data_IF_416027765866
#
_entry.id   IF_416027765866
#
_cell.length_a   1.000
_cell.length_b   1.000
_cell.length_c   1.000
_cell.angle_alpha   90.00
_cell.angle_beta   90.00
_cell.angle_gamma   90.00
#
_symmetry.space_group_name_H-M   'P 1'
#
loop_
_entity.id
_entity.type
_entity.pdbx_description
1 polymer ?
#
# COMPACT_ATOMS: atom_id res chain seq x y z
N UNK A 1 -45.74 -35.50 18.97
CA UNK A 1 -44.59 -34.78 20.15
C UNK A 1 -42.97 -34.90 19.82
N UNK A 2 -42.10 -34.67 18.91
CA UNK A 2 -40.64 -34.79 19.15
C UNK A 2 -40.03 -34.24 18.27
N UNK A 3 -39.66 -32.40 18.59
CA UNK A 3 -39.26 -31.27 17.84
C UNK A 3 -38.52 -30.71 18.72
N UNK A 4 -37.93 -31.37 19.68
CA UNK A 4 -37.25 -29.87 20.71
C UNK A 4 -35.73 -30.61 21.56
N UNK A 5 -34.96 -31.19 20.37
CA UNK A 5 -33.44 -31.81 20.71
C UNK A 5 -32.60 -31.47 19.71
N UNK A 6 -32.76 -30.37 18.47
CA UNK A 6 -32.19 -30.19 18.04
C UNK A 6 -31.12 -28.89 18.15
N UNK A 7 -31.89 -27.83 18.94
CA UNK A 7 -31.29 -26.49 19.49
C UNK A 7 -30.53 -26.74 20.33
N UNK A 8 -29.39 -27.58 20.82
CA UNK A 8 -28.30 -27.37 22.21
C UNK A 8 -26.83 -28.11 20.69
N UNK A 9 -27.22 -28.87 20.02
CA UNK A 9 -26.35 -29.13 19.53
C UNK A 9 -25.38 -28.25 18.02
N UNK A 10 -26.23 -27.70 18.05
CA UNK A 10 -26.51 -26.68 17.02
C UNK A 10 -25.23 -25.46 17.68
N UNK A 11 -24.98 -25.13 18.22
CA UNK A 11 -24.65 -24.18 19.66
C UNK A 11 -22.96 -24.61 19.84
N UNK A 12 -22.67 -25.74 19.90
CA UNK A 12 -21.15 -26.11 20.18
C UNK A 12 -20.45 -26.52 18.84
N UNK A 13 -21.46 -26.63 17.55
CA UNK A 13 -20.59 -27.01 16.61
C UNK A 13 -20.03 -25.04 16.02
N UNK A 14 -21.03 -24.47 16.12
CA UNK A 14 -20.67 -23.07 15.85
C UNK A 14 -20.12 -21.89 16.53
N UNK A 15 -19.54 -22.74 17.78
CA UNK A 15 -18.99 -22.18 18.32
C UNK A 15 -16.92 -22.42 17.88
N UNK A 16 -16.96 -23.55 17.69
CA UNK A 16 -15.96 -24.22 17.04
C UNK A 16 -15.29 -23.71 15.53
N UNK A 17 -16.61 -23.54 14.81
CA UNK A 17 -16.36 -22.89 13.28
C UNK A 17 -15.98 -21.33 13.46
N UNK A 18 -16.32 -20.28 14.57
CA UNK A 18 -16.04 -19.32 14.95
C UNK A 18 -14.56 -19.05 15.31
N UNK A 19 -14.18 -20.12 16.21
CA UNK A 19 -12.61 -20.07 16.55
C UNK A 19 -12.03 -20.66 15.19
N UNK A 20 -12.66 -21.51 14.58
CA UNK A 20 -11.22 -21.99 13.57
C UNK A 20 -11.49 -20.39 12.38
N UNK A 21 -12.01 -20.12 11.75
CA UNK A 21 -12.20 -19.07 11.10
C UNK A 21 -11.46 -17.71 11.39
N UNK A 22 -11.51 -17.84 12.62
CA UNK A 22 -10.95 -16.81 13.91
C UNK A 22 -9.05 -17.21 13.39
N UNK A 23 -8.40 -18.24 13.39
CA UNK A 23 -7.23 -18.61 13.68
C UNK A 23 -6.78 -18.20 12.25
N UNK A 24 -7.82 -19.04 10.79
CA UNK A 24 -7.52 -18.56 9.89
C UNK A 24 -7.44 -17.01 8.98
N UNK A 25 -8.10 -16.37 9.52
CA UNK A 25 -7.87 -14.72 9.50
C UNK A 25 -6.55 -14.21 10.36
N UNK A 26 -6.02 -15.11 11.15
CA UNK A 26 -4.61 -14.39 12.11
C UNK A 26 -3.75 -14.68 10.98
N UNK A 27 -3.73 -15.98 10.18
CA UNK A 27 -2.75 -16.45 9.66
C UNK A 27 -2.56 -15.92 8.33
N UNK A 28 -3.73 -15.38 7.45
CA UNK A 28 -3.83 -15.10 6.50
C UNK A 28 -3.16 -13.64 6.32
N UNK A 29 -3.65 -12.22 7.82
CA UNK A 29 -2.97 -11.55 8.06
C UNK A 29 -1.31 -11.48 8.67
N UNK A 30 -0.95 -12.54 9.31
CA UNK A 30 0.06 -12.66 9.30
C UNK A 30 1.12 -12.61 7.95
N UNK A 31 0.51 -13.93 7.07
CA UNK A 31 1.00 -13.81 5.34
C UNK A 31 1.02 -12.54 4.80
N UNK A 32 -0.21 -12.11 5.04
CA UNK A 32 -0.43 -10.43 3.48
C UNK A 32 0.98 -9.19 4.38
N UNK A 33 0.56 -9.31 6.21
CA UNK A 33 1.17 -8.12 6.14
C UNK A 33 3.07 -8.36 6.32
N UNK A 34 3.75 -10.01 6.90
CA UNK A 34 5.21 -9.92 6.85
C UNK A 34 5.67 -10.61 6.48
N UNK A 35 4.83 -11.51 5.32
CA UNK A 35 5.54 -13.28 4.51
C UNK A 35 6.13 -12.06 3.23
N UNK A 36 7.29 -12.02 2.25
CA UNK A 36 7.99 -11.47 1.43
C UNK A 36 7.66 -12.89 0.38
N UNK A 37 8.12 -14.19 1.20
CA UNK A 37 8.82 -15.24 0.06
C UNK A 37 7.52 -16.08 0.51
N UNK A 38 6.33 -16.63 -0.35
CA UNK A 38 5.07 -16.76 -0.46
C UNK A 38 4.79 -18.41 -0.53
N UNK A 39 4.57 -19.20 0.15
CA UNK A 39 4.43 -20.55 -0.18
C UNK A 39 3.43 -20.97 -0.73
N UNK A 40 3.27 -20.74 -1.55
CA UNK A 40 1.91 -21.46 -2.81
C UNK A 40 1.59 -22.71 -2.13
N UNK A 41 1.51 -23.84 -1.66
CA UNK A 41 0.94 -24.82 -0.95
C UNK A 41 -0.39 -24.44 -0.05
N UNK A 42 0.64 -23.68 1.52
CA UNK A 42 0.26 -22.97 2.44
C UNK A 42 -0.98 -21.88 2.21
N UNK A 43 -0.49 -21.10 1.40
CA UNK A 43 -1.97 -20.29 0.38
C UNK A 43 -2.98 -21.16 0.13
N UNK A 44 -3.00 -22.36 -0.89
CA UNK A 44 -3.95 -23.00 -1.45
C UNK A 44 -5.12 -23.60 -0.57
N UNK A 45 -4.05 -24.15 0.88
CA UNK A 45 -4.79 -25.38 1.73
C UNK A 45 -5.28 -23.63 2.93
N UNK A 46 -4.82 -22.46 2.81
CA UNK A 46 -5.99 -21.48 3.51
C UNK A 46 -6.98 -20.86 2.35
N UNK A 47 -7.15 -21.01 1.35
CA UNK A 47 -8.00 -20.44 0.28
C UNK A 47 -9.28 -21.46 0.20
N UNK A 48 -8.61 -23.23 0.55
CA UNK A 48 -9.41 -24.14 0.14
C UNK A 48 -10.63 -24.34 2.09
N UNK A 49 -9.83 -24.15 2.57
CA UNK A 49 -10.15 -24.01 3.91
C UNK A 49 -11.03 -23.18 4.14
N UNK A 50 -10.87 -21.49 3.76
CA UNK A 50 -11.90 -20.66 3.46
C UNK A 50 -13.00 -20.59 2.79
N UNK A 51 -12.70 -21.44 2.15
CA UNK A 51 -14.18 -21.46 1.19
C UNK A 51 -15.22 -21.91 1.76
N UNK A 52 -14.57 -23.42 2.75
CA UNK A 52 -15.85 -24.11 3.76
C UNK A 52 -16.21 -22.99 4.31
N UNK A 53 -15.94 -21.70 4.78
CA UNK A 53 -17.10 -20.75 5.60
C UNK A 53 -17.50 -19.99 4.79
N UNK A 54 -17.92 -19.80 3.52
CA UNK A 54 -18.44 -18.54 2.89
C UNK A 54 -19.83 -18.97 3.24
N UNK A 55 -20.37 -19.90 3.67
CA UNK A 55 -22.10 -19.93 4.15
C UNK A 55 -22.33 -19.62 5.65
N UNK A 56 -21.44 -19.26 6.59
CA UNK A 56 -21.31 -19.33 8.12
C UNK A 56 -20.77 -18.07 8.42
N UNK A 57 -19.52 -17.37 7.74
CA UNK A 57 -19.04 -16.14 7.99
C UNK A 57 -18.55 -15.84 6.74
N UNK A 58 -19.47 -15.10 5.82
CA UNK A 58 -18.89 -14.89 4.70
C UNK A 58 -17.97 -13.39 4.38
N UNK A 59 -18.45 -12.75 4.94
CA UNK A 59 -17.20 -10.88 5.14
C UNK A 59 -15.83 -12.03 5.71
N UNK A 60 -15.53 -12.57 6.51
CA UNK A 60 -14.09 -12.85 7.11
C UNK A 60 -13.60 -14.01 5.66
N UNK A 61 -14.22 -15.14 5.52
CA UNK A 61 -13.59 -15.60 4.10
C UNK A 61 -13.35 -14.79 3.42
N UNK A 62 -14.35 -14.32 2.83
CA UNK A 62 -13.93 -13.77 1.63
C UNK A 62 -13.28 -12.54 1.66
N UNK A 63 -12.92 -12.00 2.78
CA UNK A 63 -11.79 -11.60 3.31
C UNK A 63 -10.29 -11.98 3.35
N UNK A 64 -10.43 -13.35 3.85
CA UNK A 64 -9.38 -14.11 3.78
C UNK A 64 -8.70 -14.59 2.16
N UNK A 65 -9.77 -14.83 1.56
CA UNK A 65 -9.62 -15.21 -0.03
C UNK A 65 -9.30 -13.95 -0.45
N UNK A 66 -9.58 -12.93 -0.19
CA UNK A 66 -8.83 -11.28 -1.49
C UNK A 66 -7.48 -11.53 -1.08
N UNK A 67 -7.06 -11.46 0.49
CA UNK A 67 -5.90 -11.42 0.64
C UNK A 67 -4.80 -12.39 0.39
N UNK A 68 -5.55 -14.27 0.00
CA UNK A 68 -4.70 -14.96 -0.72
C UNK A 68 -4.84 -14.51 -2.39
N UNK A 69 -5.41 -14.14 -2.88
CA UNK A 69 -5.49 -13.88 -4.10
C UNK A 69 -4.29 -12.40 -4.27
N UNK A 70 -4.56 -11.56 -3.46
CA UNK A 70 -3.49 -10.52 -3.28
C UNK A 70 -1.74 -10.97 -3.38
N UNK A 71 -1.49 -12.03 -2.58
CA UNK A 71 -0.32 -12.75 -2.72
C UNK A 71 -0.06 -13.37 -3.81
N UNK A 72 -1.14 -14.53 -4.50
CA UNK A 72 -1.18 -14.82 -5.59
C UNK A 72 -0.83 -13.67 -6.69
N UNK A 73 -1.06 -12.54 -6.83
CA UNK A 73 -1.49 -11.54 -7.76
C UNK A 73 -2.18 -11.94 -8.61
N UNK A 74 -3.62 -12.21 -8.26
CA UNK A 74 -5.00 -12.72 -8.95
C UNK A 74 -5.53 -11.42 -8.89
N UNK A 75 -5.54 -10.55 -9.38
CA UNK A 75 -6.66 -9.47 -9.00
C UNK A 75 -7.62 -9.34 -9.24
N UNK A 76 -8.50 -9.96 -10.42
CA UNK A 76 -9.43 -10.23 -11.07
C UNK A 76 -10.10 -11.05 -9.26
N UNK A 77 -9.72 -12.00 -9.16
CA UNK A 77 -10.39 -13.02 -8.07
C UNK A 77 -10.28 -11.31 -6.47
N UNK A 78 -9.07 -11.25 -6.00
CA UNK A 78 -9.27 -10.32 -4.82
C UNK A 78 -10.30 -9.25 -5.45
N UNK A 79 -10.80 -8.42 -6.17
CA UNK A 79 -11.31 -7.69 -6.76
C UNK A 79 -13.03 -8.15 -6.31
N UNK A 80 -13.33 -9.06 -6.81
CA UNK A 80 -14.50 -10.12 -6.98
C UNK A 80 -15.02 -10.55 -5.54
N UNK A 81 -13.63 -10.64 -4.81
CA UNK A 81 -13.93 -11.15 -3.24
C UNK A 81 -14.23 -9.82 -2.46
N UNK A 82 -13.70 -8.75 -2.26
CA UNK A 82 -14.15 -7.54 -2.01
C UNK A 82 -15.35 -6.55 -2.45
N UNK A 83 -15.74 -6.91 -4.11
CA UNK A 83 -16.90 -6.63 -3.91
C UNK A 83 -18.57 -7.56 -3.12
N UNK A 84 -17.83 -8.85 -3.45
CA UNK A 84 -18.74 -9.55 -2.13
C UNK A 84 -18.64 -9.30 -0.77
N UNK A 85 -17.53 -8.77 -0.18
CA UNK A 85 -17.67 -8.42 1.36
C UNK A 85 -18.53 -6.73 0.89
N UNK A 86 -18.29 -5.64 0.19
CA UNK A 86 -18.95 -4.63 -0.02
C UNK A 86 -20.39 -4.71 -0.53
N UNK A 87 -20.92 -5.11 -1.17
CA UNK A 87 -22.56 -5.65 -1.17
C UNK A 87 -23.08 -6.36 0.23
N UNK A 88 -22.22 -7.04 1.19
CA UNK A 88 -23.09 -7.31 2.50
C UNK A 88 -22.66 -6.16 3.50
N UNK A 89 -21.44 -5.48 3.37
CA UNK A 89 -21.14 -4.50 4.45
C UNK A 89 -21.04 -3.22 3.73
N UNK A 90 -21.59 -2.64 3.02
CA UNK A 90 -21.42 -1.23 2.71
C UNK A 90 -21.01 -0.09 3.37
N UNK A 91 -21.87 -0.28 4.38
CA UNK A 91 -21.57 0.79 5.30
C UNK A 91 -20.56 0.24 6.29
N UNK A 92 -19.77 -0.52 6.51
CA UNK A 92 -18.68 -0.60 7.07
C UNK A 92 -17.71 -0.28 6.38
N UNK A 93 -17.10 1.10 7.29
CA UNK A 93 -15.75 1.53 6.99
C UNK A 93 -14.37 0.78 7.14
N UNK A 94 -14.81 -0.14 7.56
CA UNK A 94 -13.21 -1.56 7.65
C UNK A 94 -12.77 -2.75 6.65
N UNK A 95 -14.25 -2.65 6.45
CA UNK A 95 -14.50 -3.13 4.75
C UNK A 95 -13.48 -2.25 3.42
N UNK A 96 -13.83 -1.18 3.43
CA UNK A 96 -13.58 0.09 2.72
C UNK A 96 -11.81 0.08 3.11
N UNK A 97 -11.39 0.15 4.25
CA UNK A 97 -9.67 0.19 4.60
C UNK A 97 -9.23 -1.34 4.29
N UNK A 98 -9.82 -2.53 4.48
CA UNK A 98 -9.30 -3.56 4.27
C UNK A 98 -9.14 -3.79 2.84
N UNK A 99 -10.37 -3.33 1.77
CA UNK A 99 -9.85 -3.27 0.45
C UNK A 99 -9.26 -2.34 -0.25
N UNK A 100 -8.84 -1.00 0.30
CA UNK A 100 -7.82 -0.31 -0.53
C UNK A 100 -6.70 -0.63 -0.01
N UNK A 101 -6.19 -1.56 1.82
CA UNK A 101 -4.93 -2.16 1.33
C UNK A 101 -4.43 -3.47 0.29
N UNK A 102 -5.48 -4.21 0.28
CA UNK A 102 -5.25 -5.02 -0.73
C UNK A 102 -5.06 -4.16 -2.26
N UNK A 103 -5.52 -3.36 -2.17
CA UNK A 103 -5.12 -1.83 -3.62
C UNK A 103 -4.01 -1.92 -3.54
N UNK A 104 -3.41 -0.80 -2.30
CA UNK A 104 -2.19 -0.81 -2.22
C UNK A 104 -1.38 -2.14 -2.39
N UNK A 105 -1.17 -3.25 -1.67
CA UNK A 105 -0.02 -4.10 -1.93
C UNK A 105 -0.04 -4.60 -3.42
N UNK A 106 -1.32 -4.48 -4.45
CA UNK A 106 -1.18 -4.19 -5.81
C UNK A 106 -0.66 -3.13 -6.79
N UNK A 107 -0.01 -2.69 -6.00
CA UNK A 107 0.23 -1.04 -6.50
C UNK A 107 -0.76 -0.03 -7.21
N UNK A 108 -2.37 -0.72 -7.08
CA UNK A 108 -3.01 0.61 -6.96
C UNK A 108 -3.19 1.45 -6.48
N UNK A 109 -2.26 2.49 -6.17
CA UNK A 109 -2.09 3.62 -5.06
C UNK A 109 -3.06 4.73 -5.20
N UNK A 110 -3.36 5.03 -6.26
CA UNK A 110 -4.65 6.06 -6.66
C UNK A 110 -6.05 5.87 -6.11
N UNK A 111 -6.51 3.92 -6.45
CA UNK A 111 -7.24 3.68 -5.91
C UNK A 111 -7.54 3.69 -4.35
N UNK A 112 -6.65 2.98 -4.12
CA UNK A 112 -6.65 2.34 -2.70
C UNK A 112 -6.17 4.13 -1.82
N UNK A 113 -6.34 5.43 -2.30
CA UNK A 113 -6.26 6.56 -1.59
C UNK A 113 -8.12 6.47 -1.94
N UNK A 114 -8.51 6.92 -3.09
CA UNK A 114 -9.65 6.82 -2.99
C UNK A 114 -10.46 5.71 -1.87
N UNK A 115 -10.47 4.78 -2.15
CA UNK A 115 -11.02 3.73 -0.98
C UNK A 115 -10.95 4.28 0.35
N UNK A 116 -9.94 4.20 0.38
CA UNK A 116 -9.75 4.54 1.94
C UNK A 116 -10.07 5.93 2.37
N UNK A 117 -10.28 6.88 1.36
CA UNK A 117 -11.13 7.75 1.68
C UNK A 117 -12.68 7.86 1.65
N UNK A 118 -13.07 6.70 1.08
CA UNK A 118 -14.66 6.15 1.48
C UNK A 118 -14.70 5.99 2.83
N UNK A 119 -13.64 5.43 3.38
CA UNK A 119 -13.59 5.07 4.68
C UNK A 119 -13.69 5.67 5.64
N UNK A 120 -13.21 6.62 5.99
CA UNK A 120 -12.41 7.99 6.44
C UNK A 120 -13.84 8.82 6.16
N UNK A 121 -14.50 9.28 4.74
CA UNK A 121 -16.24 9.90 5.27
C UNK A 121 -17.38 9.22 5.96
N UNK A 122 -17.16 7.99 5.88
CA UNK A 122 -17.91 7.15 7.18
C UNK A 122 -17.69 7.43 8.33
N UNK A 123 -16.83 8.06 8.56
CA UNK A 123 -16.07 7.69 10.28
C UNK A 123 -15.14 9.06 10.05
N UNK A 124 -15.27 10.20 9.96
CA UNK A 124 -14.16 11.32 10.21
C UNK A 124 -13.24 11.85 10.95
N UNK A 125 -13.40 11.36 12.25
CA UNK A 125 -12.56 11.28 13.31
C UNK A 125 -12.13 10.32 14.01
N UNK A 126 -11.90 9.28 12.83
CA UNK A 126 -11.48 7.87 13.36
C UNK A 126 -9.63 7.91 13.25
N UNK A 127 -9.14 7.81 13.96
CA UNK A 127 -7.41 8.55 13.65
C UNK A 127 -6.75 7.32 13.08
N UNK A 128 -7.76 6.09 13.20
CA UNK A 128 -6.61 4.52 12.39
C UNK A 128 -7.08 4.95 11.34
N UNK A 129 -8.42 5.35 10.49
CA UNK A 129 -8.79 5.27 9.21
C UNK A 129 -8.17 6.78 8.80
N UNK A 130 -8.18 7.79 9.42
CA UNK A 130 -6.88 8.82 8.76
C UNK A 130 -5.69 9.06 8.77
N UNK A 131 -4.94 8.10 9.93
CA UNK A 131 -3.57 7.16 9.72
C UNK A 131 -3.29 6.68 8.39
N UNK A 132 -4.32 5.83 7.98
CA UNK A 132 -4.47 4.87 6.73
C UNK A 132 -4.63 5.53 5.54
N UNK A 133 -5.46 6.51 5.28
CA UNK A 133 -5.88 7.64 4.38
C UNK A 133 -4.57 8.53 4.27
N UNK A 134 -3.48 8.94 5.32
CA UNK A 134 -2.83 9.53 5.07
C UNK A 134 -1.50 8.82 4.29
N UNK A 135 -1.26 7.27 4.92
CA UNK A 135 -0.45 6.88 4.28
C UNK A 135 -0.73 6.26 2.64
N UNK A 136 -1.45 6.53 2.43
CA UNK A 136 -2.25 6.20 1.08
C UNK A 136 -2.32 7.02 0.33
N UNK A 137 -2.29 8.81 0.97
CA UNK A 137 -2.00 9.66 0.22
C UNK A 137 -0.65 10.22 -0.12
N UNK A 138 0.49 9.83 0.79
CA UNK A 138 1.87 9.82 0.42
C UNK A 138 2.36 8.83 -0.36
N UNK A 139 1.73 7.34 -0.69
CA UNK A 139 1.72 6.70 -1.63
C UNK A 139 1.63 6.79 -3.07
N UNK A 140 0.71 7.59 -3.26
CA UNK A 140 -0.26 7.59 -4.24
C UNK A 140 0.32 9.28 -4.60
N UNK A 141 1.54 10.14 -3.90
CA UNK A 141 1.83 11.38 -4.37
C UNK A 141 0.84 12.23 -4.08
N UNK A 142 -0.08 12.41 -3.27
CA UNK A 142 -0.92 13.16 -2.46
C UNK A 142 -0.32 13.76 -1.10
N UNK A 143 1.00 14.58 -1.12
CA UNK A 143 1.54 15.09 -0.13
C UNK A 143 0.95 16.23 0.46
N UNK A 144 0.23 17.01 -0.33
CA UNK A 144 -0.10 18.51 -0.11
C UNK A 144 -1.86 17.85 1.11
N UNK A 145 -2.54 16.98 0.29
CA UNK A 145 -3.53 16.34 1.24
C UNK A 145 -3.10 15.45 2.30
N UNK A 146 -2.04 14.57 2.23
CA UNK A 146 -1.78 13.99 3.18
C UNK A 146 -1.33 14.59 4.38
N UNK A 147 -1.09 15.67 4.58
CA UNK A 147 -0.54 17.36 5.17
C UNK A 147 -1.66 17.15 5.87
N UNK A 148 -2.94 17.49 5.39
CA UNK A 148 -4.22 17.76 5.80
C UNK A 148 -5.12 16.77 6.40
N UNK A 149 -5.01 15.63 6.05
CA UNK A 149 -5.62 14.43 7.28
C UNK A 149 -4.39 14.10 8.16
N UNK A 150 -3.68 14.58 8.04
CA UNK A 150 -2.41 14.40 9.04
C UNK A 150 -2.88 14.80 10.29
N UNK A 151 -2.71 15.92 10.17
CA UNK A 151 -3.29 17.25 10.67
C UNK A 151 -4.96 16.91 11.73
N UNK A 152 -5.62 16.35 10.98
CA UNK A 152 -6.74 15.45 11.52
C UNK A 152 -6.73 14.45 12.16
N UNK A 153 -5.71 13.84 11.85
CA UNK A 153 -5.23 12.23 12.62
C UNK A 153 -4.91 12.32 14.03
N UNK A 154 -4.27 13.97 14.33
CA UNK A 154 -3.27 14.36 15.25
C UNK A 154 -4.90 15.07 16.40
N UNK A 155 -5.68 15.87 15.56
CA UNK A 155 -6.87 16.45 15.82
C UNK A 155 -7.54 15.05 16.72
N UNK A 156 -8.19 14.30 16.12
CA UNK A 156 -8.46 12.83 16.69
C UNK A 156 -7.65 11.82 17.12
N UNK A 157 -6.62 12.70 18.16
CA UNK A 157 -5.96 11.86 19.20
C UNK A 157 -4.88 10.86 18.47
N UNK A 158 -4.38 10.81 17.45
CA UNK A 158 -3.15 10.18 16.45
C UNK A 158 -2.07 9.96 17.21
N UNK A 159 -1.80 8.76 17.32
CA UNK A 159 -0.13 8.67 18.45
C UNK A 159 0.66 9.26 17.20
N UNK A 160 1.31 10.86 17.23
CA UNK A 160 2.26 11.31 16.55
C UNK A 160 3.54 10.56 16.53
N UNK A 161 4.14 9.95 14.93
CA UNK A 161 5.87 9.83 15.30
C UNK A 161 6.72 10.70 14.45
N UNK A 162 7.38 11.19 15.45
CA UNK A 162 7.91 12.09 15.01
C UNK A 162 8.76 12.10 13.70
N UNK A 163 9.96 10.95 12.65
CA UNK A 163 10.05 10.73 11.82
C UNK A 163 9.29 10.83 10.66
N UNK A 164 7.71 10.55 10.69
CA UNK A 164 6.51 10.84 9.98
C UNK A 164 6.28 12.41 9.80
N UNK A 165 6.21 13.04 11.00
CA UNK A 165 5.93 14.22 10.69
C UNK A 165 6.89 15.17 10.17
N UNK A 166 8.23 15.17 10.71
CA UNK A 166 9.42 15.37 9.87
C UNK A 166 9.04 15.70 8.53
N UNK A 167 9.54 14.17 7.87
CA UNK A 167 9.34 14.16 6.87
C UNK A 167 8.30 14.33 5.89
N UNK A 168 7.11 14.58 6.02
CA UNK A 168 6.03 14.71 5.73
C UNK A 168 5.85 16.62 5.48
N UNK A 169 6.39 17.05 6.35
CA UNK A 169 5.87 18.47 6.95
C UNK A 169 7.39 19.19 5.88
N UNK A 170 8.66 18.74 5.84
CA UNK A 170 9.85 18.82 5.06
C UNK A 170 9.29 18.22 3.24
N UNK A 171 8.35 17.10 2.83
CA UNK A 171 8.10 17.13 1.87
C UNK A 171 6.72 18.17 1.23
N UNK A 172 6.10 18.51 1.88
CA UNK A 172 5.16 19.75 1.86
C UNK A 172 5.32 20.90 1.98
N UNK A 173 6.48 21.55 2.29
CA UNK A 173 7.40 22.39 2.44
C UNK A 173 8.14 22.70 1.00
N UNK A 174 8.87 21.74 0.50
CA UNK A 174 9.59 21.37 -0.50
C UNK A 174 8.72 21.34 -1.83
N UNK A 175 8.10 20.89 -1.65
CA UNK A 175 6.82 21.05 -3.07
C UNK A 175 6.51 22.13 -3.30
N UNK A 176 5.89 22.84 -2.27
CA UNK A 176 5.02 24.25 -2.38
C UNK A 176 5.85 25.26 -3.04
N UNK A 177 7.68 25.42 -2.01
CA UNK A 177 8.22 26.43 -2.92
C UNK A 177 8.75 26.35 -4.09
N UNK A 178 8.13 25.03 -4.66
CA UNK A 178 9.23 24.56 -6.11
C UNK A 178 7.91 24.33 -7.07
N UNK A 179 6.38 24.97 -6.19
CA UNK A 179 5.16 24.95 -7.17
C UNK A 179 4.76 23.60 -7.80
N UNK A 180 5.01 22.41 -6.85
CA UNK A 180 4.76 21.53 -7.93
C UNK A 180 3.58 21.04 -6.76
N UNK A 181 2.35 20.31 -7.58
CA UNK A 181 1.44 20.08 -6.93
C UNK A 181 1.04 18.20 -6.83
N UNK A 182 0.22 17.57 -6.21
CA UNK A 182 -0.22 16.35 -6.07
C UNK A 182 -0.98 15.99 -7.03
N UNK A 183 -1.19 16.33 -8.24
CA UNK A 183 -1.62 15.47 -9.44
C UNK A 183 -0.26 15.36 -10.66
N UNK A 184 0.67 15.93 -10.38
CA UNK A 184 1.41 16.19 -10.61
C UNK A 184 2.75 15.18 -10.61
N UNK A 185 2.64 14.90 -8.93
CA UNK A 185 3.42 14.09 -8.23
C UNK A 185 2.27 12.56 -8.19
N UNK A 186 1.59 12.54 -8.59
CA UNK A 186 0.42 11.20 -8.65
C UNK A 186 0.80 10.49 -10.07
N UNK A 187 0.74 11.55 -11.10
CA UNK A 187 1.26 11.12 -12.54
C UNK A 187 2.73 10.87 -12.52
N UNK A 188 3.54 11.48 -11.74
CA UNK A 188 4.72 10.51 -11.91
C UNK A 188 4.78 9.30 -11.49
N UNK A 189 4.22 9.04 -10.35
CA UNK A 189 3.68 7.39 -9.68
C UNK A 189 2.85 6.88 -10.57
N UNK A 190 2.09 6.77 -11.12
CA UNK A 190 1.07 6.52 -11.85
C UNK A 190 1.93 5.71 -13.59
N UNK A 191 2.90 6.67 -13.97
CA UNK A 191 3.79 6.12 -14.96
C UNK A 191 5.03 5.20 -14.39
N UNK A 192 5.59 5.13 -13.79
CA UNK A 192 6.03 4.04 -12.72
C UNK A 192 5.23 2.53 -12.79
N UNK A 193 4.35 2.93 -12.23
CA UNK A 193 3.32 1.82 -11.56
C UNK A 193 2.85 0.92 -13.35
N UNK A 194 2.47 1.89 -14.43
CA UNK A 194 2.59 1.73 -15.57
C UNK A 194 3.45 0.76 -16.49
N UNK A 195 4.68 1.42 -16.03
CA UNK A 195 5.84 0.35 -16.75
C UNK A 195 6.15 -0.82 -15.98
N UNK A 196 5.62 -1.31 -14.53
CA UNK A 196 5.97 -2.41 -13.89
C UNK A 196 4.57 -3.44 -14.43
N UNK A 197 3.72 -2.68 -14.63
CA UNK A 197 2.43 -3.33 -15.25
C UNK A 197 2.42 -4.09 -16.56
N UNK A 198 3.62 -3.42 -17.43
CA UNK A 198 3.53 -3.76 -19.03
C UNK A 198 4.96 -4.94 -18.95
N UNK A 199 5.65 -5.13 -17.64
CA UNK A 199 6.32 -6.27 -16.99
C UNK A 199 5.20 -7.21 -16.62
N UNK A 200 4.58 -7.45 -16.22
CA UNK A 200 3.51 -7.98 -15.84
C UNK A 200 4.38 -8.22 -13.94
N UNK A 201 4.84 -6.83 -13.95
CA UNK A 201 5.44 -6.53 -12.11
C UNK A 201 4.34 -5.90 -11.43
N UNK A 202 4.56 -6.75 -9.98
CA UNK A 202 3.92 -5.33 -9.14
C UNK A 202 4.88 -4.57 -7.73
N UNK A 203 4.74 -3.82 -7.38
CA UNK A 203 5.81 -3.46 -6.33
C UNK A 203 5.90 -4.71 -5.33
N UNK A 204 6.68 -4.95 -4.46
CA UNK A 204 6.78 -6.07 -3.78
C UNK A 204 6.70 -5.17 -2.24
N UNK A 205 6.57 -5.40 -0.91
CA UNK A 205 6.43 -4.76 0.35
C UNK A 205 5.76 -5.58 1.26
N UNK A 206 6.26 -6.03 2.46
CA UNK A 206 5.13 -6.07 3.84
C UNK A 206 5.78 -4.77 4.82
N UNK A 207 5.11 -4.84 6.26
CA UNK A 207 5.53 -3.52 6.84
C UNK A 207 6.92 -3.54 7.40
N UNK A 208 7.51 -4.60 7.33
CA UNK A 208 9.40 -4.14 7.74
C UNK A 208 9.98 -4.22 6.64
N UNK A 209 9.34 -4.36 5.26
CA UNK A 209 10.28 -3.76 4.38
C UNK A 209 9.43 -3.60 2.90
N UNK A 210 8.80 -2.22 3.45
CA UNK A 210 7.89 -1.18 2.66
C UNK A 210 8.09 -1.28 0.73
N UNK A 211 6.72 -1.20 0.33
CA UNK A 211 7.19 -1.32 -1.20
C UNK A 211 7.49 0.14 -1.86
N UNK A 212 7.47 1.09 -0.91
CA UNK A 212 7.84 2.46 -1.44
C UNK A 212 8.63 2.65 -0.75
N UNK A 213 10.27 3.63 -0.73
CA UNK A 213 10.96 4.48 0.37
C UNK A 213 11.10 5.82 -0.28
N UNK A 214 10.96 6.59 0.49
CA UNK A 214 11.17 8.25 0.35
C UNK A 214 12.00 8.30 1.12
N UNK A 215 13.24 9.32 0.18
CA UNK A 215 14.29 9.81 1.27
C UNK A 215 14.87 11.29 0.53
N UNK A 216 14.96 12.47 1.15
CA UNK A 216 15.72 13.57 0.78
C UNK A 216 17.15 13.67 0.18
N UNK A 217 17.59 13.54 -0.83
CA UNK A 217 19.00 13.76 -1.04
C UNK A 217 19.62 14.60 -1.40
N UNK A 218 20.60 15.04 -1.09
CA UNK A 218 21.63 16.33 -2.10
C UNK A 218 22.15 15.62 -3.01
N UNK A 219 22.24 16.24 -4.19
CA UNK A 219 22.93 15.89 -5.17
C UNK A 219 24.24 15.92 -4.94
N UNK A 220 24.93 14.86 -5.22
CA UNK A 220 26.45 14.72 -5.56
C UNK A 220 27.28 16.12 -5.59
N UNK A 221 28.13 17.20 -4.83
CA UNK A 221 28.70 17.95 -5.70
C UNK A 221 29.43 17.45 -7.06
N UNK A 222 29.56 18.44 -8.02
CA UNK A 222 30.66 17.96 -9.08
C UNK A 222 32.00 17.58 -8.57
N UNK A 223 32.24 16.73 -9.16
CA UNK A 223 34.19 16.32 -8.33
C UNK A 223 34.50 17.11 -9.02
N UNK A 224 34.28 18.21 -10.74
CA UNK A 224 35.33 19.01 -11.43
C UNK A 224 35.19 20.56 -10.82
N UNK A 225 34.48 20.40 -9.42
CA UNK A 225 34.43 21.36 -8.81
C UNK A 225 33.62 23.24 -9.58
N UNK A 226 33.66 22.97 -10.24
CA UNK A 226 33.22 24.02 -11.28
C UNK A 226 32.07 25.28 -11.08
N UNK A 227 31.39 24.19 -10.10
CA UNK A 227 30.11 25.14 -10.17
C UNK A 227 29.79 25.30 -8.58
N UNK A 228 29.77 26.45 -8.02
CA UNK A 228 29.13 26.69 -6.99
C UNK A 228 27.44 26.85 -6.82
N UNK A 229 26.93 25.58 -7.26
CA UNK A 229 25.57 25.23 -7.30
C UNK A 229 25.33 24.84 -5.94
N UNK A 230 24.68 25.29 -4.60
CA UNK A 230 24.55 24.92 -3.64
C UNK A 230 24.01 23.44 -4.12
N UNK A 231 24.45 22.29 -3.06
CA UNK A 231 23.71 20.91 -3.43
C UNK A 231 22.62 20.91 -3.75
N UNK A 232 21.64 20.61 -4.66
CA UNK A 232 20.53 20.47 -4.97
C UNK A 232 19.58 19.29 -4.58
N UNK A 233 18.82 19.79 -3.42
CA UNK A 233 18.25 18.97 -2.57
C UNK A 233 17.43 18.54 -3.74
N UNK A 234 16.68 16.79 -3.61
CA UNK A 234 15.60 16.52 -4.56
C UNK A 234 15.34 15.19 -3.57
N UNK A 235 13.91 14.85 -3.87
CA UNK A 235 13.44 13.65 -3.18
C UNK A 235 13.44 12.46 -4.26
N UNK A 236 13.77 11.30 -3.99
CA UNK A 236 14.14 10.28 -4.04
C UNK A 236 12.88 9.39 -3.80
N UNK A 237 12.48 8.64 -4.59
CA UNK A 237 10.96 8.06 -4.57
C UNK A 237 11.56 6.66 -5.28
N UNK A 238 11.89 5.59 -4.76
CA UNK A 238 12.09 4.02 -4.71
C UNK A 238 10.69 3.55 -4.94
N UNK A 239 10.42 2.51 -5.55
CA UNK A 239 9.61 1.35 -5.86
C UNK A 239 10.57 -0.15 -5.44
N UNK A 240 9.93 -0.73 -4.59
CA UNK A 240 10.55 -1.99 -4.16
C UNK A 240 9.96 -2.92 -5.10
N UNK A 241 10.74 -3.66 -5.68
CA UNK A 241 10.40 -4.79 -7.05
C UNK A 241 11.32 -6.06 -7.00
N UNK A 242 10.55 -7.51 -7.37
CA UNK A 242 11.63 -8.72 -7.20
C UNK A 242 12.34 -8.80 -8.17
N UNK A 243 12.46 -7.86 -9.02
CA UNK A 243 13.51 -7.73 -10.22
C UNK A 243 14.73 -7.03 -9.61
N UNK A 244 16.36 -8.27 -10.14
CA UNK A 244 17.31 -7.88 -10.09
C UNK A 244 18.81 -7.60 -11.28
N UNK A 245 19.42 -7.33 -10.66
CA UNK A 245 20.70 -7.30 -11.59
C UNK A 245 20.47 -6.76 -12.87
N UNK A 246 20.85 -6.70 -14.12
CA UNK A 246 20.98 -6.11 -15.26
C UNK A 246 19.54 -5.71 -15.53
N UNK A 247 18.20 -6.92 -15.48
CA UNK A 247 16.98 -6.57 -15.86
C UNK A 247 16.32 -5.60 -14.99
N UNK A 248 17.04 -5.39 -14.14
CA UNK A 248 16.65 -4.42 -13.14
C UNK A 248 17.03 -2.80 -13.83
N UNK A 249 18.17 -2.94 -14.39
CA UNK A 249 18.66 -1.50 -15.01
C UNK A 249 18.37 -1.46 -16.09
N UNK A 250 17.54 -2.73 -17.11
CA UNK A 250 16.85 -2.63 -18.56
C UNK A 250 15.23 -1.55 -18.26
N UNK A 251 14.60 -2.47 -16.51
CA UNK A 251 13.33 -1.45 -16.03
C UNK A 251 13.56 -0.24 -15.67
N UNK A 252 14.64 0.08 -15.17
CA UNK A 252 15.04 1.61 -15.02
C UNK A 252 15.23 2.66 -16.57
N UNK A 253 15.49 1.96 -17.22
CA UNK A 253 15.46 2.73 -18.67
C UNK A 253 14.11 3.10 -19.12
N UNK A 254 13.76 1.99 -18.83
CA UNK A 254 12.19 1.53 -19.61
C UNK A 254 11.03 2.98 -18.85
N UNK A 255 11.79 2.95 -17.85
CA UNK A 255 10.94 3.89 -16.47
C UNK A 255 11.61 5.44 -17.12
N UNK A 256 12.88 5.72 -17.54
CA UNK A 256 13.38 6.76 -17.79
C UNK A 256 12.85 7.27 -19.38
N UNK A 257 12.65 6.47 -20.04
CA UNK A 257 12.19 6.57 -21.72
C UNK A 257 10.71 6.84 -21.65
N UNK A 258 10.12 6.16 -20.29
CA UNK A 258 8.46 6.49 -20.22
C UNK A 258 8.34 8.25 -19.57
N UNK A 259 9.23 8.49 -18.65
CA UNK A 259 9.28 9.96 -18.03
C UNK A 259 9.47 10.49 -19.10
N UNK A 260 10.27 10.46 -19.86
CA UNK A 260 11.14 11.46 -21.19
C UNK A 260 10.23 11.40 -21.93
N UNK A 261 8.88 10.42 -22.38
CA UNK A 261 7.54 10.76 -23.27
C UNK A 261 6.52 11.19 -22.32
N UNK A 262 6.37 11.58 -21.53
CA UNK A 262 4.98 11.72 -20.65
C UNK A 262 4.84 13.05 -20.41
N UNK A 263 4.99 14.04 -20.89
CA UNK A 263 4.62 15.52 -21.29
C UNK A 263 4.47 15.66 -19.67
N UNK A 264 5.47 15.40 -18.58
CA UNK A 264 5.67 15.94 -17.14
C UNK A 264 6.54 17.50 -17.09
N UNK A 265 5.84 18.03 -16.09
CA UNK A 265 6.96 19.22 -16.24
C UNK A 265 7.93 19.50 -15.44
N UNK A 266 8.93 19.65 -16.43
CA UNK A 266 10.09 19.44 -16.21
C UNK A 266 10.67 19.90 -14.85
N UNK A 267 9.94 20.82 -13.78
CA UNK A 267 10.24 21.29 -12.57
C UNK A 267 10.38 19.87 -12.02
N UNK A 268 9.02 19.18 -12.14
CA UNK A 268 9.00 17.37 -11.06
C UNK A 268 10.48 17.06 -11.53
N UNK A 269 10.89 16.61 -12.63
CA UNK A 269 12.17 16.27 -12.83
C UNK A 269 13.41 16.52 -12.76
N UNK A 270 13.37 17.87 -12.07
CA UNK A 270 14.75 18.84 -11.23
C UNK A 270 14.65 18.28 -10.08
N UNK A 271 13.53 17.79 -9.04
CA UNK A 271 13.17 17.59 -7.90
C UNK A 271 12.85 16.34 -7.26
N UNK A 272 12.48 15.38 -8.24
CA UNK A 272 11.94 14.33 -7.83
C UNK A 272 12.74 13.46 -8.99
N UNK A 273 12.94 12.30 -8.31
CA UNK A 273 13.58 11.20 -8.76
C UNK A 273 13.25 9.64 -8.26
N UNK A 274 12.43 9.42 -8.91
CA UNK A 274 11.67 7.80 -8.94
C UNK A 274 12.16 6.67 -9.70
N UNK A 275 12.60 5.21 -9.17
CA UNK A 275 13.60 4.70 -9.42
C UNK A 275 12.71 3.20 -8.62
N UNK A 276 13.12 2.09 -9.84
CA UNK A 276 13.09 0.63 -8.99
C UNK A 276 14.13 0.10 -8.56
N UNK A 277 13.97 -0.36 -7.34
CA UNK A 277 15.11 -1.18 -6.67
C UNK A 277 15.12 -2.15 -6.65
N UNK A 278 15.66 -3.00 -5.87
CA UNK A 278 15.90 -4.47 -5.07
C UNK A 278 16.36 -4.05 -4.19
N UNK A 279 15.34 -4.16 -2.78
CA UNK A 279 16.17 -4.72 -1.31
C UNK A 279 17.26 -6.20 -1.17
N UNK A 280 17.88 -6.09 -1.13
CA UNK A 280 19.22 -7.26 -0.38
C UNK A 280 18.50 -6.74 1.12
N UNK A 281 18.28 -8.16 2.17
CA UNK A 281 18.11 -8.18 3.62
C UNK A 281 19.58 -7.54 4.27
N UNK A 282 20.48 -7.33 3.64
CA UNK A 282 21.32 -7.35 4.23
C UNK A 282 22.32 -5.73 4.66
N UNK A 283 21.24 -4.82 3.89
CA UNK A 283 21.71 -2.93 4.09
C UNK A 283 20.37 -2.94 4.75
N UNK A 284 20.51 -3.50 6.09
CA UNK A 284 18.81 -2.93 6.60
C UNK A 284 19.67 -2.24 8.28
N UNK A 285 19.62 -0.74 7.20
CA UNK A 285 20.28 0.70 7.88
C UNK A 285 19.66 1.56 7.15
N UNK A 286 17.91 2.01 7.38
CA UNK A 286 17.94 2.93 6.63
C UNK A 286 17.11 4.20 7.47
N UNK A 287 17.59 5.22 7.68
CA UNK A 287 17.18 6.44 7.82
C UNK A 287 16.31 7.07 7.43
N UNK A 288 15.69 6.60 6.41
CA UNK A 288 14.68 7.03 5.45
C UNK A 288 13.12 6.72 5.97
N UNK A 289 12.19 7.12 4.99
CA UNK A 289 11.00 6.82 5.70
C UNK A 289 10.34 5.72 5.23
N UNK A 290 9.44 4.65 5.72
CA UNK A 290 8.82 3.80 5.56
C UNK A 290 7.12 3.54 5.63
N UNK A 291 6.97 3.51 4.60
CA UNK A 291 5.16 2.77 4.66
C UNK A 291 5.10 1.82 4.00
#
# INVERSE_FOLDING_TARGET
>A
MLIEHLGEYNGVARIDDSNRINVLLRESEKLFNYEINIDKERIAALQDEAEEFIEFHPTTAHLILARMACLLRDEDAMRRHHYSILETTSEDPASYRDYSESLRKMGYYSEARETARRAHEMVPHDAELLRHLVKNCVISGFFQASWHYFDLAIKANARVMTREFNFLSEAVRFFRERDIGDPELERLQQIAIAVLRLEELIPIGVLRSPAIHMEFIHAPVDPAGTRESPSQLFLMWGIQTSVRGDPLGVLNARLLQAISRSQLDRRILSHVKIRFFHRTREGMMSSGFNY
#
